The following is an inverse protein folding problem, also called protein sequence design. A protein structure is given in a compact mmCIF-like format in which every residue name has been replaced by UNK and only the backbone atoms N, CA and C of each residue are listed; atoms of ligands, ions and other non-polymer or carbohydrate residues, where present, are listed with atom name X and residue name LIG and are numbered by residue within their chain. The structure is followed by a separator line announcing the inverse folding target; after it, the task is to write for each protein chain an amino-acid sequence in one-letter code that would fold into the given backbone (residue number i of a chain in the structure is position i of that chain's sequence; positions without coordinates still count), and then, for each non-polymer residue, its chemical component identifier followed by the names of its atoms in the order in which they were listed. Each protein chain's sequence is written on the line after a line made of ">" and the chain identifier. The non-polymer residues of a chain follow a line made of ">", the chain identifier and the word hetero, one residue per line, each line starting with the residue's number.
data_IF_474707231359
#
_entry.id   IF_474707231359
#
_cell.length_a   1.000
_cell.length_b   1.000
_cell.length_c   1.000
_cell.angle_alpha   90.00
_cell.angle_beta   90.00
_cell.angle_gamma   90.00
#
_symmetry.space_group_name_H-M   'P 1'
#
loop_
_entity.id
_entity.type
_entity.pdbx_description
1 polymer ?
#
# COMPACT_ATOMS: atom_id res chain seq x y z
N UNK A 1 -1.16 1.23 33.29
CA UNK A 1 -0.56 1.70 31.63
C UNK A 1 -0.53 0.12 30.93
N UNK A 2 -1.72 0.66 29.82
CA UNK A 2 -1.74 -0.59 29.07
C UNK A 2 -0.63 -0.66 28.16
N UNK A 3 0.20 -1.80 28.32
CA UNK A 3 0.98 -2.19 27.22
C UNK A 3 0.57 -2.45 26.19
N UNK A 4 1.24 -2.19 24.73
CA UNK A 4 0.66 -2.44 23.66
C UNK A 4 0.59 -3.24 23.14
N UNK A 5 -0.68 -3.82 22.87
CA UNK A 5 -1.23 -5.13 22.29
C UNK A 5 -0.47 -5.36 21.01
N UNK A 6 0.28 -6.29 20.26
CA UNK A 6 1.46 -6.33 19.35
C UNK A 6 0.40 -5.91 18.31
N UNK A 7 0.73 -5.23 17.25
CA UNK A 7 0.05 -4.57 16.18
C UNK A 7 1.21 -5.51 15.14
N UNK A 8 -0.12 -5.65 13.90
CA UNK A 8 0.44 -6.33 12.95
C UNK A 8 1.30 -5.02 11.86
N UNK A 9 2.86 -4.62 11.43
CA UNK A 9 3.42 -3.79 11.08
C UNK A 9 3.46 -4.03 9.41
N UNK A 10 3.65 -3.24 8.62
CA UNK A 10 3.49 -2.77 6.93
C UNK A 10 4.30 -2.04 6.87
N UNK A 11 4.75 -1.58 5.84
CA UNK A 11 5.34 -0.19 5.35
C UNK A 11 5.41 0.20 3.94
N UNK A 12 4.32 0.72 3.46
CA UNK A 12 4.07 1.00 2.04
C UNK A 12 4.17 2.37 2.06
N UNK A 13 4.10 3.11 0.55
CA UNK A 13 3.65 4.23 -0.33
C UNK A 13 2.42 4.70 -0.07
N UNK A 14 1.55 5.81 0.82
CA UNK A 14 0.65 6.42 0.65
C UNK A 14 0.49 7.32 -0.61
N UNK A 15 -1.01 7.04 -1.24
CA UNK A 15 -1.25 8.01 -2.30
C UNK A 15 -1.66 9.42 -1.28
N UNK A 16 -1.21 10.69 -2.74
CA UNK A 16 -1.97 11.77 -2.49
C UNK A 16 -3.33 11.83 -2.71
N UNK A 17 -3.97 12.92 -2.03
CA UNK A 17 -5.44 13.24 -2.49
C UNK A 17 -5.62 13.05 -3.71
N UNK A 18 -5.47 13.99 -4.88
CA UNK A 18 -5.24 13.21 -5.93
C UNK A 18 -5.27 12.17 -6.96
N UNK A 19 -4.46 11.32 -6.13
CA UNK A 19 -4.26 9.92 -6.99
C UNK A 19 -5.28 9.52 -5.99
N UNK A 20 -5.84 9.32 -4.92
CA UNK A 20 -6.96 9.03 -3.90
C UNK A 20 -7.97 8.41 -4.69
N UNK A 21 -8.10 10.03 -5.25
CA UNK A 21 -9.55 10.60 -5.76
C UNK A 21 -9.99 9.75 -7.32
N UNK A 22 -8.80 9.88 -7.93
CA UNK A 22 -8.42 9.08 -9.36
C UNK A 22 -8.94 7.54 -8.80
N UNK A 23 -8.18 6.95 -7.88
CA UNK A 23 -8.69 5.48 -7.72
C UNK A 23 -9.83 5.06 -7.07
N UNK A 24 -10.60 6.03 -6.44
CA UNK A 24 -12.03 5.75 -6.30
C UNK A 24 -12.91 5.92 -7.46
N UNK A 25 -12.60 7.12 -8.32
CA UNK A 25 -13.78 6.71 -9.53
C UNK A 25 -13.44 5.92 -10.13
N UNK A 26 -12.22 5.21 -10.43
CA UNK A 26 -12.11 4.16 -10.72
C UNK A 26 -12.77 2.89 -10.36
N UNK A 27 -12.52 2.45 -8.94
CA UNK A 27 -13.18 1.48 -8.07
C UNK A 27 -15.03 1.67 -8.44
N UNK A 28 -15.23 2.68 -8.46
CA UNK A 28 -16.68 3.51 -8.62
C UNK A 28 -17.30 2.76 -9.74
N UNK A 29 -16.66 2.86 -11.34
CA UNK A 29 -16.45 2.68 -12.20
C UNK A 29 -16.45 1.23 -12.53
N UNK A 30 -15.54 0.09 -11.73
CA UNK A 30 -15.54 -1.22 -12.16
C UNK A 30 -16.34 -2.19 -11.20
N UNK A 31 -17.05 -1.33 -10.30
CA UNK A 31 -18.12 -2.16 -9.43
C UNK A 31 -19.27 -2.23 -10.12
N UNK A 32 -19.60 -1.46 -10.98
CA UNK A 32 -20.87 -1.27 -11.52
C UNK A 32 -20.69 -2.63 -13.10
N UNK A 33 -19.34 -2.97 -13.10
CA UNK A 33 -19.06 -4.04 -14.27
C UNK A 33 -18.89 -5.26 -13.55
N UNK A 34 -18.78 -5.27 -12.02
CA UNK A 34 -18.03 -6.69 -12.04
C UNK A 34 -19.21 -6.69 -10.67
N UNK A 35 -18.77 -8.66 -10.12
CA UNK A 35 -19.69 -9.36 -9.45
C UNK A 35 -20.33 -8.45 -8.21
N UNK A 36 -21.60 -8.39 -7.54
CA UNK A 36 -22.54 -7.57 -6.88
C UNK A 36 -21.41 -7.99 -4.94
N UNK A 37 -20.90 -9.31 -5.45
CA UNK A 37 -19.99 -9.48 -3.95
C UNK A 37 -18.77 -8.87 -4.04
N UNK A 38 -18.22 -7.54 -4.85
CA UNK A 38 -16.90 -7.06 -4.79
C UNK A 38 -16.90 -6.07 -3.67
N UNK A 39 -15.94 -6.28 -3.04
CA UNK A 39 -15.73 -4.88 -1.97
C UNK A 39 -14.78 -4.27 -2.18
N UNK A 40 -14.91 -2.78 -2.46
CA UNK A 40 -13.97 -1.53 -2.64
C UNK A 40 -12.88 -2.02 -1.47
N UNK A 41 -11.57 -1.29 -1.50
CA UNK A 41 -10.19 -1.18 -0.59
C UNK A 41 -10.97 0.35 0.03
N UNK A 42 -11.05 0.50 1.08
CA UNK A 42 -11.13 1.80 1.59
C UNK A 42 -10.33 3.04 1.43
N UNK A 43 -10.79 4.08 0.91
CA UNK A 43 -9.62 5.46 0.71
C UNK A 43 -8.57 5.42 1.53
N UNK A 44 -8.90 4.97 2.66
CA UNK A 44 -7.31 5.38 4.01
C UNK A 44 -6.58 4.03 3.71
N UNK A 45 -7.07 2.79 3.08
CA UNK A 45 -6.13 1.40 3.16
C UNK A 45 -5.81 1.80 1.65
N UNK A 46 -5.84 2.57 0.69
CA UNK A 46 -4.55 2.67 -0.51
C UNK A 46 -3.61 3.10 -0.54
N UNK A 47 -2.99 1.89 -0.56
CA UNK A 47 -1.49 2.18 -0.70
C UNK A 47 -0.92 0.89 -1.31
N UNK A 48 0.85 1.13 -1.53
CA UNK A 48 1.58 0.07 -2.21
C UNK A 48 1.90 -0.25 -1.03
N UNK A 49 2.51 -1.61 -0.69
CA UNK A 49 2.87 -1.71 0.61
C UNK A 49 4.54 -2.21 -0.12
N UNK A 50 5.39 -2.14 0.42
CA UNK A 50 6.66 -1.91 0.29
C UNK A 50 7.35 -3.08 1.06
N UNK A 51 7.10 -3.65 2.17
CA UNK A 51 7.29 -4.69 3.42
C UNK A 51 6.55 -5.00 4.27
N UNK A 52 6.32 -6.29 4.69
CA UNK A 52 5.15 -6.22 5.64
C UNK A 52 6.16 -7.51 6.70
N UNK A 53 6.05 -6.87 7.82
CA UNK A 53 6.94 -7.70 8.56
C UNK A 53 5.84 -8.18 9.79
N UNK A 54 4.34 -8.04 9.86
CA UNK A 54 3.57 -9.43 10.65
C UNK A 54 3.75 -8.62 12.41
N UNK A 55 3.27 -9.39 12.91
CA UNK A 55 3.35 -9.15 14.21
C UNK A 55 4.68 -9.14 14.81
N UNK A 56 4.78 -7.57 15.51
CA UNK A 56 6.23 -7.07 16.32
C UNK A 56 5.59 -6.45 17.61
N UNK A 57 6.89 -6.79 18.78
CA UNK A 57 6.05 -5.94 19.60
C UNK A 57 6.44 -4.52 19.68
N UNK A 58 6.19 -4.12 20.89
CA UNK A 58 6.24 -2.38 21.09
C UNK A 58 8.15 -1.68 20.83
N UNK A 59 9.19 -2.89 20.85
CA UNK A 59 10.30 -2.20 21.25
C UNK A 59 11.12 -2.75 20.10
N UNK A 60 10.24 -3.54 19.21
CA UNK A 60 10.74 -3.23 17.75
C UNK A 60 10.11 -2.42 17.05
N UNK A 61 8.67 -2.09 17.21
CA UNK A 61 7.85 -1.10 16.17
C UNK A 61 8.82 0.13 16.40
N UNK A 62 9.18 0.48 17.77
CA UNK A 62 10.04 2.18 17.80
C UNK A 62 11.31 1.98 16.75
N UNK A 63 11.98 0.73 17.36
CA UNK A 63 13.12 0.87 16.21
C UNK A 63 13.27 1.45 14.73
N UNK A 64 12.44 0.18 13.73
CA UNK A 64 11.86 0.41 12.89
C UNK A 64 11.59 1.86 12.43
N UNK A 65 10.74 2.10 13.31
CA UNK A 65 9.79 3.80 12.88
C UNK A 65 11.19 4.68 13.07
N UNK A 66 11.91 4.69 14.00
CA UNK A 66 13.32 5.50 14.07
C UNK A 66 14.18 5.38 12.88
N UNK A 67 14.38 3.97 12.14
CA UNK A 67 15.20 3.80 11.52
C UNK A 67 14.53 4.27 10.26
N UNK A 68 13.17 4.05 9.69
CA UNK A 68 12.38 4.74 8.54
C UNK A 68 12.90 6.35 8.62
N UNK A 69 12.49 6.98 10.03
CA UNK A 69 13.17 8.55 10.03
C UNK A 69 14.31 9.09 9.59
N UNK A 70 15.27 7.96 9.58
CA UNK A 70 16.64 8.53 9.56
C UNK A 70 16.96 8.14 8.05
N UNK A 71 16.06 7.37 7.36
CA UNK A 71 16.37 7.21 5.65
C UNK A 71 16.31 8.27 5.45
N UNK A 72 17.42 8.40 4.06
CA UNK A 72 16.37 9.60 3.13
C UNK A 72 15.64 9.09 2.13
N UNK A 73 14.82 10.11 2.16
CA UNK A 73 13.26 10.18 1.11
C UNK A 73 13.58 10.78 -0.06
N UNK A 74 14.19 10.15 -0.82
CA UNK A 74 14.48 10.18 -1.85
C UNK A 74 12.94 10.36 -2.42
N UNK A 75 12.28 11.32 -3.42
CA UNK A 75 11.24 11.51 -4.35
C UNK A 75 11.13 10.72 -5.44
N UNK A 76 10.40 10.14 -5.96
CA UNK A 76 10.02 9.11 -7.08
C UNK A 76 8.75 9.14 -7.72
N UNK A 77 8.58 8.84 -9.13
CA UNK A 77 7.36 8.60 -9.66
C UNK A 77 7.78 7.37 -10.02
N UNK A 78 6.50 6.52 -9.84
CA UNK A 78 5.93 5.35 -10.07
C UNK A 78 4.90 5.51 -10.97
N UNK A 79 4.96 4.83 -12.09
CA UNK A 79 3.53 4.69 -12.95
C UNK A 79 2.49 3.39 -12.79
N UNK A 80 1.64 2.91 -12.39
CA UNK A 80 0.97 2.02 -12.06
C UNK A 80 -0.53 2.62 -12.95
N UNK A 81 -1.08 1.69 -13.83
CA UNK A 81 -1.72 2.08 -15.17
C UNK A 81 -2.62 0.98 -15.65
N UNK A 82 -2.02 -0.45 -15.29
CA UNK A 82 -2.59 -1.44 -15.73
C UNK A 82 -3.76 -1.92 -15.08
N UNK A 83 -4.92 -2.58 -14.94
CA UNK A 83 -5.90 -3.29 -14.16
C UNK A 83 -4.80 -4.68 -14.74
N UNK A 84 -5.03 -5.44 -12.95
CA UNK A 84 -4.66 -6.67 -13.33
C UNK A 84 -5.68 -7.63 -11.83
N UNK A 85 -6.30 -9.02 -12.32
CA UNK A 85 -6.99 -9.39 -11.74
C UNK A 85 -5.70 -10.94 -11.63
N UNK A 86 -6.16 -10.97 -10.41
CA UNK A 86 -5.19 -11.83 -9.37
C UNK A 86 -6.53 -12.90 -9.12
N UNK A 87 -6.37 -14.07 -9.86
CA UNK A 87 -7.82 -14.94 -9.70
C UNK A 87 -7.56 -15.61 -7.87
N UNK A 88 -6.13 -15.97 -8.13
CA UNK A 88 -6.12 -17.23 -6.58
C UNK A 88 -6.53 -16.28 -5.33
N UNK A 89 -5.95 -14.70 -5.21
CA UNK A 89 -6.18 -13.96 -4.24
C UNK A 89 -7.54 -13.21 -4.08
N UNK A 90 -8.47 -13.66 -5.57
CA UNK A 90 -9.34 -13.03 -5.79
C UNK A 90 -9.66 -11.68 -5.59
N UNK A 91 -8.85 -10.71 -6.09
CA UNK A 91 -8.63 -8.95 -6.22
C UNK A 91 -8.24 -8.79 -7.25
N UNK A 92 -8.93 -7.47 -8.01
CA UNK A 92 -8.38 -6.99 -8.68
C UNK A 92 -7.37 -5.25 -7.79
N UNK A 93 -6.27 -5.33 -8.67
CA UNK A 93 -5.09 -4.57 -8.27
C UNK A 93 -4.93 -3.45 -9.39
N UNK A 94 -4.04 -2.29 -9.35
CA UNK A 94 -3.59 -1.74 -10.02
C UNK A 94 -2.17 -2.05 -10.02
N UNK A 95 -1.24 -2.67 -11.83
CA UNK A 95 0.13 -2.80 -11.52
C UNK A 95 0.74 -1.52 -12.32
N UNK A 96 1.52 -1.88 -12.63
CA UNK A 96 2.96 -0.89 -13.43
C UNK A 96 4.13 -1.48 -13.37
N UNK A 97 5.22 -1.46 -14.05
CA UNK A 97 7.20 -1.33 -14.24
C UNK A 97 7.45 -0.97 -13.22
N UNK A 98 8.09 -1.82 -12.31
CA UNK A 98 8.93 -0.74 -11.39
C UNK A 98 10.09 0.15 -11.98
N UNK A 99 10.04 1.30 -11.51
CA UNK A 99 10.95 2.48 -11.68
C UNK A 99 12.40 1.82 -11.30
N UNK A 100 13.09 2.18 -11.80
CA UNK A 100 14.88 1.78 -11.19
C UNK A 100 14.70 2.86 -10.09
N UNK A 101 13.95 3.65 -9.16
CA UNK A 101 13.94 4.19 -7.73
C UNK A 101 13.24 3.67 -7.30
N UNK A 102 12.43 3.03 -7.37
CA UNK A 102 11.21 2.25 -6.67
C UNK A 102 12.55 0.69 -5.93
N UNK A 103 13.29 -0.02 -7.32
CA UNK A 103 13.42 -0.82 -7.05
C UNK A 103 14.95 -0.43 -6.00
N UNK A 104 15.55 0.62 -6.07
CA UNK A 104 16.70 0.99 -5.04
C UNK A 104 16.47 1.44 -3.83
N UNK A 105 14.79 1.97 -3.45
CA UNK A 105 14.20 1.86 -2.48
C UNK A 105 14.12 0.57 -1.57
N UNK A 106 14.13 -0.63 -2.04
CA UNK A 106 14.03 -1.68 -1.91
C UNK A 106 15.24 -2.40 -1.23
N UNK A 107 16.15 -2.14 -1.94
CA UNK A 107 17.56 -2.90 -1.05
C UNK A 107 18.41 -2.53 -0.08
#
# INVERSE_FOLDING_TARGET
>A
MQTPSSARLFIGFSLDKPQTDKILHLQQTLITKINTNSVATLAHNLHITLGFFGQIDPTTCSKIREAINQMPKTTFNQIIDTFAWWQTAQLICLKGQASTSLRRCCR
#
